data_IF_662121336388
#
_entry.id   IF_662121336388
#
_cell.length_a   1.000
_cell.length_b   1.000
_cell.length_c   1.000
_cell.angle_alpha   90.00
_cell.angle_beta   90.00
_cell.angle_gamma   90.00
#
_symmetry.space_group_name_H-M   'P 1'
#
loop_
_entity.id
_entity.type
_entity.pdbx_description
1 polymer ?
#
# COMPACT_ATOMS: atom_id res chain seq x y z
N UNK A 1 24.05 3.36 -4.55
CA UNK A 1 22.86 3.44 -5.07
C UNK A 1 22.57 2.00 -4.26
N UNK A 2 22.63 1.31 -4.06
CA UNK A 2 22.06 0.34 -3.02
C UNK A 2 22.00 0.82 -1.59
N UNK A 3 22.46 1.37 -0.92
CA UNK A 3 22.24 1.50 0.48
C UNK A 3 21.11 2.72 0.62
N UNK A 4 21.16 3.77 -0.62
CA UNK A 4 20.00 4.06 -0.54
C UNK A 4 18.40 3.56 -0.43
N UNK A 5 18.42 2.72 -1.70
CA UNK A 5 17.61 2.01 -1.57
C UNK A 5 17.14 1.35 -0.41
N UNK A 6 18.08 0.62 0.16
CA UNK A 6 17.66 0.06 1.95
C UNK A 6 17.39 1.15 2.51
N UNK A 7 18.00 2.04 2.83
CA UNK A 7 17.63 3.41 3.73
C UNK A 7 15.75 3.65 3.66
N UNK A 8 15.73 3.93 2.22
CA UNK A 8 14.27 4.15 1.56
C UNK A 8 13.32 3.33 2.17
N UNK A 9 13.22 1.77 1.92
CA UNK A 9 12.70 0.70 1.97
C UNK A 9 12.58 0.97 3.82
N UNK A 10 13.78 0.79 4.65
CA UNK A 10 13.53 1.11 5.75
C UNK A 10 12.79 2.11 6.19
N UNK A 11 13.11 3.51 5.70
CA UNK A 11 12.01 4.56 6.36
C UNK A 11 10.92 4.60 5.80
N UNK A 12 10.13 3.40 4.79
CA UNK A 12 8.80 2.82 5.03
C UNK A 12 8.46 2.47 5.81
N UNK A 13 9.01 1.17 6.27
CA UNK A 13 8.52 0.38 7.68
C UNK A 13 7.92 1.51 8.50
N UNK A 14 9.58 2.08 9.01
CA UNK A 14 8.91 3.22 10.14
C UNK A 14 7.98 4.16 9.56
N UNK A 15 7.63 4.40 8.80
CA UNK A 15 6.20 5.25 8.30
C UNK A 15 5.14 4.35 8.43
N UNK A 16 5.07 3.35 7.98
CA UNK A 16 3.99 2.28 8.41
C UNK A 16 3.43 2.41 9.92
N UNK A 17 4.55 2.50 10.74
CA UNK A 17 4.39 2.67 12.16
C UNK A 17 3.62 3.90 12.56
N UNK A 18 4.81 4.73 12.23
CA UNK A 18 3.35 6.30 12.53
C UNK A 18 2.69 6.77 11.45
N UNK A 19 2.52 5.57 10.72
CA UNK A 19 0.81 6.10 9.90
C UNK A 19 -0.80 5.29 11.15
N UNK A 20 -0.18 4.21 11.94
CA UNK A 20 -1.04 3.36 12.64
C UNK A 20 -0.94 4.38 13.92
N UNK A 21 0.09 5.46 14.61
CA UNK A 21 -0.47 6.08 15.87
C UNK A 21 -1.06 7.44 14.81
N UNK A 22 -0.85 7.92 13.93
CA UNK A 22 -1.07 9.35 13.75
C UNK A 22 -2.44 9.37 13.12
N UNK A 23 -2.86 8.51 12.31
CA UNK A 23 -3.84 8.42 12.21
C UNK A 23 -5.10 7.57 13.76
N UNK A 24 -4.59 6.67 14.32
CA UNK A 24 -4.96 6.42 15.28
C UNK A 24 -5.47 7.45 16.15
N UNK A 25 -4.64 8.58 16.54
CA UNK A 25 -4.26 10.15 17.36
C UNK A 25 -5.49 10.95 16.34
N UNK A 26 -6.10 11.20 15.13
CA UNK A 26 -6.82 11.72 14.34
C UNK A 26 -5.56 13.01 13.90
N UNK A 27 -4.37 12.90 13.85
CA UNK A 27 -3.56 13.72 13.16
C UNK A 27 -3.08 13.49 11.51
N UNK A 28 -4.27 13.42 11.08
CA UNK A 28 -4.43 12.91 9.48
C UNK A 28 -4.00 13.87 8.73
N UNK A 29 -3.43 15.12 9.20
CA UNK A 29 -2.67 15.93 7.74
C UNK A 29 -1.16 15.55 7.92
N UNK A 30 -1.22 14.99 9.55
CA UNK A 30 0.70 14.46 9.32
C UNK A 30 0.84 13.31 8.86
N UNK A 31 -0.50 12.07 8.73
CA UNK A 31 -0.89 11.09 8.40
C UNK A 31 -0.78 11.22 6.78
N UNK A 32 -1.50 12.03 6.31
CA UNK A 32 -1.15 12.71 4.53
C UNK A 32 0.30 12.86 3.76
N UNK A 33 0.87 13.43 4.81
CA UNK A 33 2.35 13.71 4.72
C UNK A 33 3.51 13.08 4.80
N UNK A 34 2.71 11.72 5.52
CA UNK A 34 3.64 10.20 5.87
C UNK A 34 3.40 9.90 4.74
N UNK A 35 2.25 9.22 4.26
CA UNK A 35 2.16 8.51 3.34
C UNK A 35 2.44 9.14 2.29
N UNK A 36 2.01 10.45 1.45
CA UNK A 36 3.03 11.30 0.33
C UNK A 36 4.29 10.92 0.45
N UNK A 37 5.54 11.42 1.78
CA UNK A 37 6.78 10.61 1.32
C UNK A 37 6.58 9.18 1.63
N UNK A 38 6.53 8.03 1.90
CA UNK A 38 6.15 6.60 1.63
C UNK A 38 6.37 6.41 -0.14
N UNK A 39 5.18 6.91 -0.47
CA UNK A 39 5.04 6.67 -1.99
C UNK A 39 6.29 7.36 -2.96
N UNK A 40 6.75 8.43 -2.55
CA UNK A 40 7.57 9.19 -3.39
C UNK A 40 9.27 8.45 -2.55
N UNK A 41 9.42 8.08 -1.37
CA UNK A 41 10.40 7.20 -1.11
C UNK A 41 10.41 5.66 -2.13
N UNK A 42 9.30 4.97 -2.16
CA UNK A 42 9.12 4.08 -3.13
C UNK A 42 9.36 4.25 -4.40
N UNK A 43 8.80 5.29 -5.01
CA UNK A 43 9.38 5.85 -6.41
C UNK A 43 10.63 5.93 -6.69
N UNK A 44 11.44 7.12 -5.47
CA UNK A 44 13.00 6.81 -5.65
C UNK A 44 14.27 5.76 -5.38
N UNK A 45 13.36 4.71 -4.92
CA UNK A 45 13.94 3.58 -4.23
C UNK A 45 13.79 2.87 -5.39
N UNK A 46 13.08 2.51 -6.26
CA UNK A 46 12.88 2.00 -7.70
C UNK A 46 13.70 2.69 -8.87
N UNK A 47 14.20 3.91 -9.12
CA UNK A 47 15.28 4.41 -9.75
C UNK A 47 16.32 4.44 -9.28
N UNK A 48 16.65 4.07 -8.12
CA UNK A 48 18.06 3.64 -7.55
C UNK A 48 18.33 2.48 -7.43
N UNK A 49 17.29 1.66 -7.43
CA UNK A 49 17.46 0.16 -7.67
C UNK A 49 17.71 -0.07 -9.20
N UNK A 50 17.31 0.58 -10.15
CA UNK A 50 17.39 0.28 -11.66
C UNK A 50 19.19 0.93 -12.31
N UNK A 51 19.39 1.78 -11.70
CA UNK A 51 20.36 2.49 -11.61
C UNK A 51 21.30 1.66 -10.98
N UNK A 52 21.18 1.41 -10.34
CA UNK A 52 22.63 -0.07 -9.24
C UNK A 52 22.64 -1.10 -10.05
N UNK A 53 24.31 -1.03 -10.20
CA UNK A 53 25.38 -1.87 -11.07
C UNK A 53 24.96 -3.68 -9.95
N UNK A 54 24.37 -3.78 -8.98
CA UNK A 54 23.97 -4.40 -7.98
C UNK A 54 22.69 -4.92 -7.32
N UNK A 55 22.29 -5.71 -7.26
CA UNK A 55 21.02 -6.40 -6.56
C UNK A 55 20.94 -5.59 -4.88
N UNK A 56 19.91 -4.96 -5.05
CA UNK A 56 20.07 -4.56 -3.59
C UNK A 56 19.44 -5.51 -2.17
N UNK A 57 20.01 -5.29 -1.33
CA UNK A 57 19.90 -6.30 -0.34
C UNK A 57 18.08 -6.35 0.49
N UNK A 58 17.40 -5.16 0.23
CA UNK A 58 15.84 -4.99 0.93
C UNK A 58 15.16 -4.87 -0.25
N UNK A 59 15.25 -5.09 -1.82
CA UNK A 59 14.68 -4.87 -2.66
C UNK A 59 13.55 -6.11 -2.89
N UNK A 60 13.80 -7.59 -1.96
CA UNK A 60 13.43 -8.50 -2.27
C UNK A 60 11.97 -8.65 -1.03
N UNK A 61 12.05 -7.52 0.02
CA UNK A 61 11.42 -6.95 0.74
C UNK A 61 10.50 -5.74 0.25
N UNK A 62 10.53 -5.29 -0.58
CA UNK A 62 9.69 -3.88 -1.04
C UNK A 62 7.94 -4.58 -1.30
N UNK A 63 7.86 -5.37 -1.25
CA UNK A 63 6.28 -5.86 -1.45
C UNK A 63 6.06 -5.96 -0.08
N UNK A 64 6.49 -6.64 0.79
CA UNK A 64 6.60 -6.80 2.31
C UNK A 64 6.01 -5.64 2.94
N UNK A 65 6.96 -4.49 2.62
CA UNK A 65 7.15 -3.18 3.07
C UNK A 65 6.08 -2.01 2.64
N UNK A 66 5.54 -2.13 1.77
CA UNK A 66 4.21 -1.81 1.51
C UNK A 66 2.96 -2.35 1.67
N UNK A 67 3.05 -3.52 1.46
CA UNK A 67 1.90 -4.37 1.90
C UNK A 67 1.69 -3.77 3.92
N UNK A 68 2.94 -3.54 4.53
CA UNK A 68 3.21 -3.09 5.72
C UNK A 68 2.38 -1.32 5.85
N UNK A 69 2.40 -1.02 5.04
CA UNK A 69 2.26 0.59 5.30
C UNK A 69 0.49 0.77 4.69
N UNK A 70 -0.03 -0.23 3.75
CA UNK A 70 -1.37 -0.16 3.72
C UNK A 70 -2.06 -0.68 4.77
N UNK A 71 -1.57 -1.91 5.40
CA UNK A 71 -1.66 -2.73 6.65
C UNK A 71 -1.74 -1.81 8.12
N UNK A 72 -0.51 -0.78 8.43
CA UNK A 72 -0.60 0.01 8.94
C UNK A 72 -1.45 1.18 9.14
N UNK A 73 -2.10 1.79 7.78
CA UNK A 73 -2.88 2.64 7.65
C UNK A 73 -4.27 2.17 7.83
N UNK A 74 -4.76 0.86 7.71
CA UNK A 74 -5.79 0.77 7.97
C UNK A 74 -6.09 0.08 9.44
N UNK A 75 -5.21 -0.40 10.37
CA UNK A 75 -5.37 -0.23 11.63
C UNK A 75 -5.09 0.99 12.44
N UNK A 76 -4.19 1.97 11.39
CA UNK A 76 -4.53 3.39 12.14
C UNK A 76 -5.73 4.01 12.20
N UNK A 77 -6.52 3.64 10.85
CA UNK A 77 -8.35 4.07 10.71
C UNK A 77 -8.90 3.29 11.64
N UNK A 78 -8.88 2.51 11.50
CA UNK A 78 -9.72 1.23 12.65
C UNK A 78 -9.47 1.83 14.03
N UNK A 79 -8.06 1.99 14.64
CA UNK A 79 -7.99 2.94 16.02
C UNK A 79 -8.81 4.19 16.08
N UNK A 80 -8.28 5.34 15.11
CA UNK A 80 -9.08 6.59 14.84
C UNK A 80 -10.56 6.30 15.15
N UNK A 81 -11.12 5.40 15.11
CA UNK A 81 -12.68 5.19 15.09
C UNK A 81 -13.52 5.33 13.56
N UNK A 82 -12.43 5.46 12.70
CA UNK A 82 -12.95 5.97 11.33
C UNK A 82 -13.75 4.98 10.47
N UNK A 83 -12.98 3.69 10.37
CA UNK A 83 -13.39 2.13 10.62
C UNK A 83 -13.90 1.54 11.91
N UNK A 84 -14.67 0.77 11.72
CA UNK A 84 -14.80 -0.02 13.23
C UNK A 84 -14.08 -0.82 13.17
N UNK A 85 -13.40 -1.55 14.12
CA UNK A 85 -12.15 -2.30 14.80
C UNK A 85 -11.84 -3.67 13.95
N UNK A 86 -13.78 -4.24 14.35
CA UNK A 86 -13.87 -5.50 13.64
C UNK A 86 -13.41 -5.82 11.93
N UNK A 87 -14.01 -4.52 11.59
CA UNK A 87 -13.91 -4.31 9.74
C UNK A 87 -12.38 -4.03 9.61
N UNK A 88 -11.68 -3.54 10.50
CA UNK A 88 -10.18 -3.10 9.93
C UNK A 88 -9.52 -4.57 10.29
N UNK A 89 -9.66 -5.37 11.43
CA UNK A 89 -8.94 -6.05 11.55
C UNK A 89 -9.19 -7.25 10.27
N UNK A 90 -10.51 -7.67 10.29
CA UNK A 90 -11.14 -8.32 9.07
C UNK A 90 -10.17 -8.55 7.89
N UNK A 91 -10.23 -7.05 7.13
CA UNK A 91 -9.50 -6.51 6.23
C UNK A 91 -8.00 -7.08 6.09
N UNK A 92 -7.46 -6.42 7.09
CA UNK A 92 -5.78 -7.59 7.50
C UNK A 92 -5.75 -8.67 7.58
N UNK A 93 -6.30 -8.87 8.30
CA UNK A 93 -6.19 -10.55 8.73
C UNK A 93 -6.57 -11.49 7.62
N UNK A 94 -7.91 -10.86 6.67
CA UNK A 94 -7.88 -11.81 5.73
C UNK A 94 -7.02 -11.74 4.50
N UNK A 95 -7.03 -9.97 3.91
CA UNK A 95 -6.25 -9.82 2.67
C UNK A 95 -4.56 -9.51 3.01
N UNK A 96 -4.15 -9.71 3.84
CA UNK A 96 -2.99 -9.68 4.71
C UNK A 96 -2.42 -11.29 4.99
N UNK A 97 -2.95 -11.63 5.81
CA UNK A 97 -2.98 -13.35 6.34
C UNK A 97 -3.22 -14.35 4.91
N UNK A 98 -4.00 -13.93 3.85
CA UNK A 98 -4.11 -14.57 2.86
C UNK A 98 -3.34 -14.25 1.36
N UNK A 99 -2.62 -13.32 1.32
CA UNK A 99 -1.59 -13.14 0.46
C UNK A 99 -0.09 -13.67 1.62
N UNK A 100 0.06 -14.25 2.34
CA UNK A 100 0.78 -14.85 3.13
C UNK A 100 0.90 -16.43 2.81
N UNK A 101 -0.75 -16.52 3.07
CA UNK A 101 -0.61 -18.12 3.16
C UNK A 101 -0.87 -18.33 1.05
N UNK A 102 -1.31 -17.64 0.23
CA UNK A 102 -1.50 -18.38 -1.14
C UNK A 102 -0.30 -17.79 -1.83
N UNK A 103 0.45 -16.68 -1.53
CA UNK A 103 1.61 -16.34 -1.85
C UNK A 103 1.39 -15.00 -3.45
N UNK A 104 -0.21 -14.83 -3.11
CA UNK A 104 -1.02 -13.92 -3.85
C UNK A 104 -0.33 -12.68 -4.27
N UNK A 105 0.41 -11.81 -4.84
CA UNK A 105 0.65 -10.48 -4.91
C UNK A 105 -0.69 -9.23 -4.58
N UNK A 106 -1.79 -9.56 -5.66
CA UNK A 106 -2.64 -8.77 -5.51
C UNK A 106 -3.87 -8.56 -4.55
N UNK A 107 -3.71 -9.71 -3.51
CA UNK A 107 -4.28 -9.81 -1.93
C UNK A 107 -3.84 -8.29 -1.29
N UNK A 108 -2.08 -8.28 -1.32
CA UNK A 108 -1.60 -7.15 -0.79
C UNK A 108 -1.85 -6.08 -1.42
N UNK A 109 -2.22 -5.99 -2.67
CA UNK A 109 -2.54 -5.07 -3.90
C UNK A 109 -3.71 -4.23 -3.59
N UNK A 110 -4.85 -5.07 -2.98
CA UNK A 110 -6.45 -4.88 -2.59
C UNK A 110 -6.34 -4.67 -1.65
N UNK A 111 -5.80 -4.91 -0.15
CA UNK A 111 -5.73 -4.41 0.78
C UNK A 111 -4.75 -3.12 0.83
N UNK A 112 -3.88 -2.54 -0.27
CA UNK A 112 -2.99 -1.13 0.08
C UNK A 112 -4.15 -0.15 -0.58
N UNK A 113 -4.47 -0.62 -1.91
CA UNK A 113 -5.77 -0.01 -2.37
C UNK A 113 -6.61 0.51 -1.76
N UNK A 114 -7.67 -0.72 -0.74
CA UNK A 114 -8.62 -0.40 0.02
C UNK A 114 -8.19 0.64 1.34
N UNK A 115 -6.96 0.70 2.02
CA UNK A 115 -6.98 1.16 2.62
C UNK A 115 -6.34 3.16 1.97
N UNK A 116 -5.77 3.29 1.45
CA UNK A 116 -5.17 4.47 0.71
C UNK A 116 -6.75 5.40 -0.23
N UNK A 117 -7.41 4.13 -0.43
CA UNK A 117 -8.56 4.93 -1.05
C UNK A 117 -9.87 5.63 0.22
N UNK A 118 -9.70 4.51 1.22
CA UNK A 118 -11.00 4.77 2.36
C UNK A 118 -10.01 6.16 3.30
N UNK A 119 -8.45 6.34 3.40
CA UNK A 119 -8.04 7.61 4.02
C UNK A 119 -8.18 8.32 3.52
N UNK A 120 -8.00 8.66 1.61
CA UNK A 120 -8.25 9.70 1.05
C UNK A 120 -9.48 10.05 0.86
N UNK A 121 -10.31 9.60 0.72
CA UNK A 121 -11.83 9.80 1.21
C UNK A 121 -12.01 10.46 2.53
N UNK A 122 -11.76 9.71 3.42
CA UNK A 122 -11.81 10.31 5.00
C UNK A 122 -11.06 11.59 4.84
N UNK A 123 -9.58 12.15 4.27
CA UNK A 123 -9.09 13.44 4.15
C UNK A 123 -10.10 14.11 3.60
N UNK A 124 -10.40 14.24 2.66
CA UNK A 124 -10.99 15.00 1.55
C UNK A 124 -12.72 14.41 2.28
N UNK A 125 -13.23 14.20 2.91
CA UNK A 125 -14.67 14.52 3.75
C UNK A 125 -14.49 15.12 4.75
N UNK A 126 -13.34 15.29 5.94
CA UNK A 126 -12.82 15.72 6.92
C UNK A 126 -12.30 17.51 6.83
N UNK A 127 -12.27 17.85 5.09
CA UNK A 127 -11.31 19.00 4.70
C UNK A 127 -10.28 18.77 5.33
N UNK A 128 -9.62 18.30 5.58
CA UNK A 128 -8.42 18.43 6.74
C UNK A 128 -7.34 19.20 5.70
N UNK A 129 -6.22 20.38 6.40
CA UNK A 129 -5.65 21.05 5.30
C UNK A 129 -4.44 19.41 4.78
N UNK A 130 -4.09 19.69 3.58
CA UNK A 130 -3.13 19.20 2.91
C UNK A 130 -4.00 17.65 2.30
N UNK A 131 -5.37 17.50 2.59
CA UNK A 131 -6.08 16.39 1.83
C UNK A 131 -5.38 15.77 0.38
N UNK A 132 -5.13 17.09 -0.35
CA UNK A 132 -4.86 16.86 -1.69
C UNK A 132 -3.42 16.22 -1.72
N UNK A 133 -2.51 16.20 -1.20
CA UNK A 133 -1.33 15.85 -1.20
C UNK A 133 -0.85 14.40 -1.79
N UNK A 134 -1.85 13.24 -1.18
CA UNK A 134 -1.58 12.10 -1.49
C UNK A 134 -2.09 12.07 -2.99
N UNK A 135 -3.21 12.68 -3.72
CA UNK A 135 -3.62 12.78 -4.84
C UNK A 135 -2.94 13.33 -5.87
N UNK A 136 -2.05 13.87 -5.52
CA UNK A 136 -1.18 14.93 -6.45
C UNK A 136 -0.22 14.25 -6.08
N UNK A 137 0.51 13.45 -5.41
CA UNK A 137 1.63 12.83 -5.35
C UNK A 137 1.98 11.54 -6.18
N UNK A 138 0.34 10.87 -5.76
CA UNK A 138 0.17 9.35 -6.66
C UNK A 138 0.12 10.12 -8.29
N UNK A 139 -0.63 11.05 -8.50
CA UNK A 139 -0.76 11.54 -10.35
C UNK A 139 0.63 11.50 -11.02
N UNK A 140 1.44 12.55 -9.92
CA UNK A 140 2.66 12.78 -10.36
C UNK A 140 3.52 11.76 -10.52
N UNK A 141 4.04 10.87 -9.96
CA UNK A 141 4.59 9.44 -9.85
C UNK A 141 3.73 8.62 -11.50
N UNK A 142 2.21 8.44 -11.32
CA UNK A 142 1.44 7.76 -12.69
C UNK A 142 1.93 8.58 -13.74
N UNK A 143 1.89 10.21 -13.58
CA UNK A 143 2.42 10.94 -14.97
C UNK A 143 3.96 10.38 -15.39
N UNK A 144 4.76 10.60 -14.41
CA UNK A 144 6.63 10.01 -14.87
C UNK A 144 6.71 8.81 -15.37
N UNK A 145 5.87 7.51 -14.64
CA UNK A 145 6.10 6.28 -14.91
C UNK A 145 5.15 5.94 -16.04
N UNK A 146 4.51 6.37 -17.20
CA UNK A 146 2.87 6.22 -17.21
C UNK A 146 3.28 4.71 -17.94
N UNK A 147 4.06 4.55 -19.05
CA UNK A 147 4.17 3.39 -19.54
C UNK A 147 4.26 1.95 -19.06
N UNK A 148 4.48 2.26 -17.72
CA UNK A 148 4.76 1.41 -16.56
C UNK A 148 3.37 0.95 -15.79
N UNK A 149 2.82 2.09 -15.39
CA UNK A 149 1.80 2.47 -14.94
C UNK A 149 0.59 1.62 -15.60
N UNK A 150 0.35 1.69 -16.69
CA UNK A 150 -0.55 1.37 -17.90
C UNK A 150 0.06 -0.19 -18.47
N UNK A 151 1.11 -0.85 -18.80
CA UNK A 151 1.52 -2.04 -18.78
C UNK A 151 1.73 -3.02 -18.23
N UNK A 152 2.18 -2.77 -16.89
CA UNK A 152 2.71 -3.80 -15.68
C UNK A 152 1.65 -3.28 -14.58
N UNK A 153 1.62 -2.29 -14.10
CA UNK A 153 0.23 -1.98 -12.71
C UNK A 153 -0.89 -2.49 -12.84
N UNK A 154 -1.46 -2.00 -14.15
CA UNK A 154 -2.78 -1.85 -14.19
C UNK A 154 -3.35 -3.43 -14.37
N UNK A 155 -2.84 -3.85 -15.51
CA UNK A 155 -3.00 -5.17 -16.09
C UNK A 155 -3.07 -6.20 -14.92
N UNK A 156 -1.45 -5.95 -14.29
CA UNK A 156 -1.08 -6.87 -12.81
C UNK A 156 -2.21 -7.32 -11.72
N UNK A 157 -2.55 -5.60 -11.63
CA UNK A 157 -4.19 -5.63 -10.48
C UNK A 157 -5.17 -6.96 -11.04
N UNK A 158 -5.52 -6.36 -12.55
CA UNK A 158 -6.59 -7.04 -12.75
C UNK A 158 -6.51 -8.57 -13.35
N UNK A 159 -5.13 -8.92 -13.31
CA UNK A 159 -5.01 -10.45 -13.50
C UNK A 159 -5.40 -11.13 -12.43
N UNK A 160 -4.42 -10.53 -11.40
CA UNK A 160 -4.73 -11.60 -10.03
C UNK A 160 -5.64 -11.62 -9.26
N UNK A 161 -6.22 -10.66 -9.70
CA UNK A 161 -8.37 -10.85 -9.36
C UNK A 161 -9.09 -11.29 -10.02
N UNK A 162 -8.64 -11.41 -11.61
CA UNK A 162 -8.96 -12.72 -12.33
C UNK A 162 -8.63 -14.12 -11.49
N UNK A 163 -7.62 -13.92 -11.39
CA UNK A 163 -7.23 -15.32 -11.06
C UNK A 163 -7.66 -15.77 -9.50
N UNK A 164 -7.96 -15.03 -8.24
CA UNK A 164 -8.56 -14.67 -7.47
C UNK A 164 -10.16 -15.34 -7.46
N UNK A 165 -10.85 -14.68 -8.25
CA UNK A 165 -11.96 -15.08 -9.08
C UNK A 165 -12.45 -16.67 -9.64
N UNK A 166 -11.13 -17.04 -10.33
CA UNK A 166 -10.95 -18.33 -10.76
C UNK A 166 -10.64 -19.29 -9.85
N UNK A 167 -9.61 -18.96 -8.86
CA UNK A 167 -9.68 -20.22 -7.44
C UNK A 167 -10.85 -20.51 -7.15
N UNK A 168 -11.32 -18.88 -6.34
CA UNK A 168 -12.83 -19.27 -5.75
C UNK A 168 -14.03 -20.43 -6.11
N UNK A 169 -14.21 -19.69 -7.96
CA UNK A 169 -15.18 -20.42 -8.45
C UNK A 169 -14.53 -22.33 -8.21
N UNK A 170 -13.41 -22.68 -8.13
CA UNK A 170 -13.25 -23.83 -8.36
C UNK A 170 -13.36 -24.27 -7.34
N UNK A 171 -12.81 -23.41 -5.78
CA UNK A 171 -13.40 -24.17 -4.89
C UNK A 171 -14.45 -24.83 -4.34
N UNK A 172 -15.57 -23.34 -5.28
CA UNK A 172 -16.88 -23.73 -4.70
C UNK A 172 -17.71 -25.18 -5.47
N UNK A 173 -16.84 -25.14 -6.42
CA UNK A 173 -17.39 -26.60 -7.50
C UNK A 173 -17.00 -27.36 -6.73
N UNK A 174 -15.53 -28.00 -5.84
CA UNK A 174 -15.28 -28.60 -5.38
C UNK A 174 -16.20 -29.42 -4.14
N UNK A 175 -16.94 -28.76 -3.20
CA UNK A 175 -17.36 -28.48 -2.25
C UNK A 175 -18.88 -28.99 -2.61
N UNK A 176 -19.41 -28.49 -4.14
CA UNK A 176 -20.89 -28.63 -4.27
C UNK A 176 -20.56 -30.22 -4.72
#
# INVERSE_FOLDING_TARGET
MAVLADVLTGLRALIALLLVAMVGQGRLETAAALLATAWLTDFFDGKSARAASRPTHLGQWDLQVDTFVGAGLMIGLALGGYVSWGVGLLVVVVLGGGWIALGNNSLSSVLQATAYGLFMWLAYSQSINGWWLPPVVILIIATLNWHRFIHDSIPGFFEGIADLSSAARRFVKSTS
#
